data_IF_468135443200
#
_entry.id   IF_468135443200
#
_cell.length_a   1.000
_cell.length_b   1.000
_cell.length_c   1.000
_cell.angle_alpha   90.00
_cell.angle_beta   90.00
_cell.angle_gamma   90.00
#
_symmetry.space_group_name_H-M   'P 1'
#
loop_
_entity.id
_entity.type
_entity.pdbx_description
1 polymer ?
#
# COMPACT_ATOMS: atom_id res chain seq x y z
N UNK A 1 -2.45 -37.82 21.30
CA UNK A 1 -1.42 -37.90 21.03
C UNK A 1 -0.22 -38.47 20.27
N UNK A 2 -0.21 -38.30 19.25
CA UNK A 2 0.01 -38.18 17.38
C UNK A 2 1.48 -37.61 17.48
N UNK A 3 2.72 -38.66 17.62
CA UNK A 3 4.28 -38.19 17.48
C UNK A 3 4.04 -37.98 16.01
N UNK A 4 4.34 -37.32 15.38
CA UNK A 4 5.36 -37.35 13.99
C UNK A 4 6.99 -36.77 14.05
N UNK A 5 7.80 -37.69 14.03
CA UNK A 5 9.02 -37.43 14.14
C UNK A 5 9.60 -37.32 12.23
N UNK A 6 10.23 -36.25 11.90
CA UNK A 6 10.99 -36.40 10.86
C UNK A 6 12.24 -36.41 11.32
N UNK A 7 12.88 -37.01 11.30
CA UNK A 7 14.29 -36.69 10.84
C UNK A 7 14.92 -37.43 9.92
N UNK A 8 15.13 -36.48 9.07
CA UNK A 8 15.98 -36.16 7.64
C UNK A 8 17.37 -35.72 7.57
N UNK A 9 18.46 -36.95 7.67
CA UNK A 9 19.93 -37.20 7.37
C UNK A 9 20.61 -36.42 6.23
N UNK A 10 21.13 -35.36 6.76
CA UNK A 10 22.26 -34.88 5.97
C UNK A 10 23.67 -35.33 6.68
N UNK A 11 24.62 -35.55 5.21
CA UNK A 11 25.13 -36.17 5.28
C UNK A 11 26.20 -35.88 3.87
N UNK A 12 27.26 -35.19 3.65
CA UNK A 12 28.66 -34.86 4.26
C UNK A 12 29.29 -33.75 3.65
N UNK A 13 30.22 -32.98 4.21
CA UNK A 13 31.17 -31.97 3.40
C UNK A 13 31.39 -32.52 2.06
N UNK A 14 31.83 -31.65 0.99
CA UNK A 14 32.55 -31.77 0.05
C UNK A 14 33.30 -30.35 0.03
N UNK A 15 35.01 -30.52 0.25
CA UNK A 15 35.66 -28.75 0.68
C UNK A 15 35.87 -28.75 -1.18
N UNK A 16 35.92 -27.15 -1.39
CA UNK A 16 36.73 -26.32 -2.02
C UNK A 16 36.88 -26.29 -3.62
N UNK A 17 36.80 -25.22 -4.46
CA UNK A 17 37.93 -24.70 -5.36
C UNK A 17 37.57 -23.19 -5.05
N UNK A 18 38.59 -22.22 -4.91
CA UNK A 18 38.70 -21.04 -5.11
C UNK A 18 38.53 -20.56 -6.45
N UNK A 19 37.47 -19.32 -7.03
CA UNK A 19 38.22 -18.46 -8.02
C UNK A 19 36.99 -17.39 -7.66
N UNK A 20 37.51 -16.31 -7.21
CA UNK A 20 36.99 -14.51 -7.66
C UNK A 20 38.17 -13.74 -8.58
N UNK A 21 37.34 -12.85 -9.08
CA UNK A 21 36.36 -12.66 -9.61
C UNK A 21 36.16 -11.76 -10.90
N UNK A 22 35.85 -12.17 -12.06
CA UNK A 22 35.69 -11.59 -13.28
C UNK A 22 34.44 -10.76 -13.45
N UNK A 23 34.63 -9.40 -12.82
CA UNK A 23 33.51 -8.63 -13.10
C UNK A 23 32.65 -8.71 -14.48
N UNK A 24 31.58 -9.21 -14.55
CA UNK A 24 30.79 -8.34 -16.14
C UNK A 24 29.81 -7.08 -15.94
N UNK A 25 30.60 -6.60 -17.44
CA UNK A 25 30.12 -5.17 -17.53
C UNK A 25 27.85 -5.46 -17.16
N UNK A 26 27.80 -4.59 -16.69
CA UNK A 26 26.26 -4.42 -16.64
C UNK A 26 26.05 -4.27 -18.05
N UNK A 27 25.65 -5.23 -18.65
CA UNK A 27 24.53 -5.91 -19.80
C UNK A 27 23.02 -5.24 -19.19
N UNK A 28 22.33 -4.49 -20.30
CA UNK A 28 21.17 -4.40 -19.43
C UNK A 28 20.06 -4.93 -20.47
N UNK A 29 20.70 -6.22 -20.36
CA UNK A 29 19.52 -7.34 -20.38
C UNK A 29 18.55 -8.07 -19.57
N UNK A 30 17.14 -7.19 -19.36
CA UNK A 30 16.31 -7.31 -18.61
C UNK A 30 15.67 -9.01 -18.87
N UNK A 31 15.56 -9.44 -17.87
CA UNK A 31 14.84 -11.36 -17.96
C UNK A 31 14.10 -11.10 -18.85
N UNK A 32 14.14 -12.20 -19.46
CA UNK A 32 12.42 -12.54 -20.44
C UNK A 32 11.84 -13.06 -19.39
N UNK A 33 10.65 -12.07 -19.02
CA UNK A 33 9.51 -12.65 -18.05
C UNK A 33 8.96 -11.35 -17.11
N UNK A 34 9.80 -10.15 -17.53
CA UNK A 34 9.01 -8.72 -17.05
C UNK A 34 8.77 -8.01 -18.08
N UNK A 35 8.50 -8.08 -19.19
CA UNK A 35 8.39 -7.18 -19.90
C UNK A 35 6.68 -6.48 -20.15
N UNK A 36 5.41 -6.91 -19.43
CA UNK A 36 4.17 -6.53 -19.50
C UNK A 36 3.81 -6.15 -18.09
N UNK A 37 4.01 -5.73 -17.02
CA UNK A 37 3.08 -5.12 -15.76
C UNK A 37 3.19 -3.36 -16.25
N UNK A 38 2.36 -3.30 -17.47
CA UNK A 38 1.70 -2.18 -17.35
C UNK A 38 1.53 -1.73 -16.51
N UNK A 39 1.64 -0.40 -15.98
CA UNK A 39 1.30 0.12 -14.90
C UNK A 39 -0.26 0.76 -15.36
N UNK A 40 -1.04 -0.18 -14.86
CA UNK A 40 -2.61 -0.09 -15.73
C UNK A 40 -3.68 0.86 -14.57
N UNK A 41 -3.02 2.23 -14.21
CA UNK A 41 -4.08 3.08 -14.56
C UNK A 41 -4.58 3.67 -15.68
N UNK A 42 -5.71 3.03 -16.25
CA UNK A 42 -6.59 3.71 -17.02
C UNK A 42 -6.48 5.22 -16.77
N UNK A 43 -6.46 6.19 -17.28
CA UNK A 43 -6.67 7.70 -17.33
C UNK A 43 -7.41 7.95 -16.70
N UNK A 44 -7.70 8.10 -15.41
CA UNK A 44 -8.78 8.67 -14.54
C UNK A 44 -8.36 10.26 -14.60
N UNK A 45 -9.33 10.76 -15.54
CA UNK A 45 -9.22 12.49 -15.99
C UNK A 45 -10.05 12.79 -14.59
N UNK A 46 -10.40 12.83 -13.52
CA UNK A 46 -10.95 12.96 -11.96
C UNK A 46 -10.01 12.18 -11.03
N UNK A 47 -8.73 12.85 -10.85
CA UNK A 47 -7.87 11.92 -9.87
C UNK A 47 -7.79 12.75 -8.58
N UNK A 48 -8.55 12.74 -7.41
CA UNK A 48 -8.61 13.65 -6.56
C UNK A 48 -7.58 13.39 -5.46
N UNK A 49 -6.96 13.90 -4.76
CA UNK A 49 -5.84 14.02 -3.69
C UNK A 49 -7.02 13.20 -2.39
N UNK A 50 -6.42 12.19 -1.24
CA UNK A 50 -7.40 12.15 0.13
C UNK A 50 -7.56 12.98 0.70
N UNK A 51 -6.79 14.02 1.04
CA UNK A 51 -7.23 15.33 1.57
C UNK A 51 -8.19 16.10 1.25
N UNK A 52 -7.86 16.80 0.11
CA UNK A 52 -8.52 17.72 -0.75
C UNK A 52 -10.05 16.68 -1.35
N UNK A 53 -10.59 15.37 -1.32
CA UNK A 53 -11.77 14.51 -1.18
C UNK A 53 -12.32 15.29 -0.02
N UNK A 54 -11.60 14.41 1.02
CA UNK A 54 -12.14 14.54 2.03
C UNK A 54 -12.99 16.17 2.65
N UNK A 55 -12.05 16.92 2.46
CA UNK A 55 -12.01 18.21 3.10
C UNK A 55 -13.13 19.02 1.81
N UNK A 56 -13.03 18.44 0.19
CA UNK A 56 -14.19 19.38 -0.28
C UNK A 56 -15.77 19.25 -0.53
N UNK A 57 -15.87 17.37 -0.32
CA UNK A 57 -17.07 16.32 -0.81
C UNK A 57 -17.39 15.36 0.58
N UNK A 58 -16.33 15.11 1.67
CA UNK A 58 -16.54 13.84 2.38
C UNK A 58 -16.21 12.94 1.72
N UNK A 59 -15.31 12.01 1.96
CA UNK A 59 -14.98 10.76 1.73
C UNK A 59 -16.28 10.28 2.51
N UNK A 60 -17.46 9.15 1.76
CA UNK A 60 -18.49 8.12 2.62
C UNK A 60 -17.61 6.93 2.84
N UNK A 61 -17.12 6.51 1.65
CA UNK A 61 -16.54 5.16 1.53
C UNK A 61 -15.59 4.82 0.55
N UNK A 62 -14.73 4.30 0.66
CA UNK A 62 -13.99 3.42 -0.63
C UNK A 62 -14.51 2.34 -0.64
N UNK A 63 -14.13 1.93 -2.04
CA UNK A 63 -14.82 0.62 -2.80
C UNK A 63 -14.25 -0.92 -3.40
N UNK A 64 -12.95 0.11 -3.82
CA UNK A 64 -12.39 -0.77 -4.85
C UNK A 64 -10.44 -0.27 -4.98
N UNK A 65 -9.84 -1.45 -5.21
CA UNK A 65 -8.25 -0.72 -5.04
C UNK A 65 -7.89 -0.51 -6.70
N UNK A 66 -7.43 -0.05 -7.28
CA UNK A 66 -7.47 0.63 -9.02
C UNK A 66 -6.03 0.77 -8.77
N UNK A 67 -5.16 0.24 -8.05
CA UNK A 67 -3.69 0.46 -8.72
C UNK A 67 -2.40 1.57 -7.98
N UNK A 68 -1.60 1.56 -8.30
CA UNK A 68 -0.62 2.18 -7.70
C UNK A 68 0.40 3.30 -8.54
N UNK A 69 1.32 4.04 -8.03
CA UNK A 69 2.29 4.87 -8.98
C UNK A 69 3.61 4.35 -8.08
N UNK A 70 4.24 5.07 -9.12
CA UNK A 70 5.97 5.26 -8.60
C UNK A 70 6.38 5.92 -7.26
N UNK A 71 5.39 7.07 -7.37
CA UNK A 71 5.05 8.09 -6.27
C UNK A 71 4.78 7.47 -5.05
N UNK A 72 4.84 6.12 -4.56
CA UNK A 72 3.97 5.74 -3.35
C UNK A 72 2.62 5.97 -3.05
N UNK A 73 1.96 5.85 -3.97
CA UNK A 73 0.43 6.07 -4.21
C UNK A 73 -0.19 5.09 -4.25
N UNK A 74 -1.30 5.03 -3.70
CA UNK A 74 -1.96 3.72 -3.76
C UNK A 74 -3.56 4.37 -4.21
N UNK A 75 -4.55 3.93 -5.39
CA UNK A 75 -5.47 4.37 -6.27
C UNK A 75 -6.51 3.19 -5.55
N UNK A 76 -7.95 4.47 -5.12
CA UNK A 76 -9.14 3.83 -4.64
C UNK A 76 -10.02 4.41 -5.60
N UNK A 77 -11.06 3.43 -5.82
CA UNK A 77 -12.54 3.77 -5.91
C UNK A 77 -13.05 4.63 -4.68
N UNK A 78 -13.49 6.15 -4.65
CA UNK A 78 -14.48 6.06 -3.78
C UNK A 78 -15.62 6.95 -3.52
N UNK A 79 -16.73 6.98 -3.03
CA UNK A 79 -17.90 7.68 -3.22
C UNK A 79 -17.94 8.83 -2.01
N UNK A 80 -18.81 10.31 -2.69
CA UNK A 80 -18.27 11.11 -1.72
C UNK A 80 -19.61 11.63 -1.47
N UNK A 81 -19.91 11.64 0.00
CA UNK A 81 -21.57 12.20 0.69
C UNK A 81 -22.51 13.23 -0.17
N UNK A 82 -21.42 14.13 -1.12
CA UNK A 82 -22.20 15.08 -1.59
C UNK A 82 -22.73 14.51 -2.74
N UNK A 83 -21.73 13.44 -3.43
CA UNK A 83 -22.24 13.01 -4.95
C UNK A 83 -22.48 11.48 -4.42
N UNK A 84 -23.16 10.67 -4.16
CA UNK A 84 -23.43 9.51 -3.12
C UNK A 84 -23.67 8.24 -4.69
N UNK A 85 -23.85 8.90 -6.04
CA UNK A 85 -24.22 8.56 -6.98
C UNK A 85 -22.72 8.32 -8.41
N UNK A 86 -22.08 8.91 -7.63
CA UNK A 86 -20.54 8.78 -8.44
C UNK A 86 -19.52 8.16 -7.87
N UNK A 87 -19.03 7.47 -8.39
CA UNK A 87 -17.44 6.86 -8.09
C UNK A 87 -16.60 7.74 -8.66
N UNK A 88 -15.83 8.13 -7.86
CA UNK A 88 -14.40 8.82 -8.81
C UNK A 88 -13.13 8.03 -8.23
N UNK A 89 -12.22 8.34 -8.51
CA UNK A 89 -10.58 8.33 -7.92
C UNK A 89 -10.20 8.91 -7.18
N UNK A 90 -9.61 8.02 -5.37
CA UNK A 90 -8.95 9.09 -5.38
C UNK A 90 -7.27 8.48 -4.86
N UNK A 91 -6.64 9.40 -4.74
CA UNK A 91 -5.30 8.99 -4.83
C UNK A 91 -4.83 9.00 -3.05
N UNK A 92 -4.28 8.15 -2.24
CA UNK A 92 -3.87 8.23 -1.40
C UNK A 92 -2.03 8.06 -1.33
N UNK A 93 -1.52 8.83 -0.68
CA UNK A 93 0.19 8.86 -0.24
C UNK A 93 0.16 7.73 0.39
N UNK A 94 1.33 6.61 1.03
CA UNK A 94 1.48 6.06 1.95
C UNK A 94 1.35 6.79 3.25
N UNK A 95 1.82 7.98 3.47
CA UNK A 95 1.85 9.00 4.62
C UNK A 95 1.23 10.40 3.91
N UNK A 96 -0.16 10.08 4.89
CA UNK A 96 -1.24 11.33 4.43
C UNK A 96 -0.82 12.11 5.50
N UNK A 97 -0.52 13.24 5.33
CA UNK A 97 -0.58 14.64 6.33
C UNK A 97 -1.89 15.10 6.46
N UNK A 98 -2.49 14.94 7.51
CA UNK A 98 -4.11 15.10 7.75
C UNK A 98 -4.11 16.09 8.67
N UNK A 99 -3.29 17.06 8.45
CA UNK A 99 -3.41 18.33 9.56
C UNK A 99 -4.27 19.33 9.30
N UNK A 100 -4.80 19.47 7.63
CA UNK A 100 -6.18 20.16 7.64
C UNK A 100 -7.31 19.87 8.01
N UNK A 101 -7.34 18.52 8.53
CA UNK A 101 -8.69 18.38 9.01
C UNK A 101 -8.84 18.05 10.18
N UNK A 102 -10.09 18.12 11.06
CA UNK A 102 -10.38 18.24 12.24
C UNK A 102 -10.52 16.65 12.58
N UNK A 103 -10.30 16.69 14.23
CA UNK A 103 -9.45 15.45 14.56
C UNK A 103 -10.29 14.53 14.35
N UNK A 104 -11.96 14.49 14.66
CA UNK A 104 -12.71 13.55 14.58
C UNK A 104 -12.41 12.86 12.88
N UNK A 105 -12.52 14.31 12.07
CA UNK A 105 -11.97 13.60 10.61
C UNK A 105 -10.89 12.66 10.54
N UNK A 106 -10.14 13.21 10.93
CA UNK A 106 -8.55 12.15 11.00
C UNK A 106 -8.92 10.65 11.63
N UNK A 107 -9.80 10.87 12.53
CA UNK A 107 -9.97 9.15 12.97
C UNK A 107 -10.76 8.38 12.01
N UNK A 108 -11.54 9.37 11.56
CA UNK A 108 -12.74 8.53 10.76
C UNK A 108 -12.46 8.61 9.28
N UNK A 109 -11.26 8.92 8.97
CA UNK A 109 -10.31 8.92 7.78
C UNK A 109 -9.46 7.80 7.71
N UNK A 110 -9.06 7.75 9.00
CA UNK A 110 -8.02 6.50 9.65
C UNK A 110 -8.74 5.47 9.10
N UNK A 111 -9.97 5.28 9.79
CA UNK A 111 -10.90 4.31 9.86
C UNK A 111 -11.16 3.42 8.72
N UNK A 112 -11.74 4.36 7.77
CA UNK A 112 -11.93 3.94 6.32
C UNK A 112 -10.88 3.21 5.60
N UNK A 113 -9.70 3.86 6.23
CA UNK A 113 -8.32 3.66 4.68
C UNK A 113 -7.98 1.82 5.60
N UNK A 114 -8.00 1.87 6.86
CA UNK A 114 -8.04 0.51 7.62
C UNK A 114 -8.36 -0.48 6.77
N UNK A 115 -10.02 0.04 6.41
CA UNK A 115 -11.06 -1.15 6.01
C UNK A 115 -10.08 -1.33 4.63
N UNK A 116 -10.25 -0.03 3.57
CA UNK A 116 -9.50 -0.31 2.19
C UNK A 116 -7.99 -0.29 2.66
N UNK A 117 -7.19 -0.50 3.35
CA UNK A 117 -5.95 -1.09 3.02
C UNK A 117 -5.69 -2.85 2.87
N UNK A 118 -7.09 -3.17 3.22
CA UNK A 118 -7.27 -5.04 2.94
C UNK A 118 -7.34 -5.14 1.45
N UNK A 119 -8.22 -4.24 0.78
CA UNK A 119 -8.31 -4.68 -0.54
C UNK A 119 -6.63 -4.30 -1.43
N UNK A 120 -6.02 -3.51 -1.20
CA UNK A 120 -4.42 -3.44 -2.03
C UNK A 120 -3.72 -5.21 -1.85
N UNK A 121 -3.24 -5.43 -2.68
CA UNK A 121 -3.11 -6.57 -2.62
C UNK A 121 -1.32 -7.03 -2.21
N UNK A 122 -0.66 -8.31 -1.79
CA UNK A 122 0.43 -8.16 -0.75
C UNK A 122 1.52 -7.76 -1.60
N UNK A 123 1.80 -7.94 -2.69
CA UNK A 123 2.84 -7.45 -3.32
C UNK A 123 2.89 -6.28 -3.89
N UNK A 124 1.80 -5.46 -3.97
CA UNK A 124 2.00 -3.78 -3.78
C UNK A 124 2.78 -3.70 -2.61
N UNK A 125 2.55 -3.94 -1.01
CA UNK A 125 3.32 -3.54 -0.17
C UNK A 125 4.82 -3.93 -0.53
N UNK A 126 5.27 -5.34 -0.98
CA UNK A 126 6.40 -5.35 -1.16
C UNK A 126 7.07 -4.49 -2.29
N UNK A 127 6.30 -4.10 -3.36
CA UNK A 127 6.96 -2.89 -4.27
C UNK A 127 7.23 -1.77 -3.74
N UNK A 128 6.74 -1.44 -2.89
CA UNK A 128 6.97 -0.17 -1.94
C UNK A 128 7.80 -0.32 -0.76
N UNK A 129 8.52 -1.31 -1.03
CA UNK A 129 9.41 -1.57 0.57
C UNK A 129 8.87 -1.52 1.77
N UNK A 130 7.41 -1.85 1.90
CA UNK A 130 6.57 -1.56 3.41
C UNK A 130 6.23 -2.88 3.67
N UNK A 131 5.90 -3.19 5.40
CA UNK A 131 4.74 -3.75 5.48
C UNK A 131 3.51 -3.04 5.17
N UNK A 132 2.67 -4.00 5.50
CA UNK A 132 0.94 -3.38 5.03
C UNK A 132 0.68 -3.24 6.12
N UNK A 133 1.09 -2.97 7.11
CA UNK A 133 0.48 -2.25 8.47
C UNK A 133 1.07 -0.85 8.81
N UNK A 134 2.21 -0.57 8.00
CA UNK A 134 2.94 0.63 8.28
C UNK A 134 1.95 1.80 6.70
N UNK A 135 1.33 0.74 5.98
CA UNK A 135 0.67 1.94 4.45
C UNK A 135 -0.68 2.44 4.98
N UNK A 136 -0.81 3.53 4.32
CA UNK A 136 -1.63 4.31 4.66
C UNK A 136 -1.74 4.84 6.09
N UNK A 137 -0.80 5.63 6.79
CA UNK A 137 -1.23 5.93 8.12
C UNK A 137 -1.29 8.01 7.69
N UNK A 138 -2.30 8.13 8.43
CA UNK A 138 -2.82 9.31 9.30
C UNK A 138 -1.99 9.92 9.85
N UNK A 139 -1.70 11.35 9.61
CA UNK A 139 -0.82 12.04 10.70
C UNK A 139 -1.63 13.64 11.08
N UNK A 140 -1.69 13.64 12.25
CA UNK A 140 -2.18 14.47 12.86
C UNK A 140 -1.01 15.87 12.31
N UNK A 141 -1.66 17.04 12.64
CA UNK A 141 -0.40 18.52 12.54
C UNK A 141 0.84 18.61 13.41
N UNK A 142 1.18 17.45 14.57
CA UNK A 142 1.81 17.38 15.33
C UNK A 142 3.09 16.35 14.71
N UNK A 143 2.50 15.72 13.58
CA UNK A 143 3.41 14.46 12.52
C UNK A 143 3.43 13.21 13.67
N UNK A 144 2.43 13.15 14.20
CA UNK A 144 2.12 12.02 15.36
C UNK A 144 0.93 10.98 14.10
N UNK A 145 1.06 9.65 14.42
CA UNK A 145 -0.03 8.72 13.54
C UNK A 145 -0.64 8.81 14.31
N UNK A 146 -1.82 8.82 13.86
CA UNK A 146 -3.58 8.56 14.81
C UNK A 146 -3.39 7.26 15.04
N UNK A 147 -3.86 7.64 16.41
CA UNK A 147 -4.08 6.21 17.59
C UNK A 147 -4.89 5.40 16.89
N UNK A 148 -4.99 4.40 15.89
CA UNK A 148 -6.02 3.14 16.09
C UNK A 148 -6.94 2.45 17.08
N UNK A 149 -6.39 3.00 18.42
CA UNK A 149 -7.12 1.85 19.20
C UNK A 149 -7.89 2.62 19.83
N UNK A 150 -8.13 4.70 19.52
CA UNK A 150 -9.57 5.33 19.68
C UNK A 150 -10.71 5.01 18.60
N UNK A 151 -10.26 4.51 17.74
CA UNK A 151 -11.36 3.67 16.62
C UNK A 151 -12.43 2.73 17.42
N UNK A 152 -12.07 1.91 18.24
CA UNK A 152 -12.61 1.44 18.67
C UNK A 152 -13.80 1.65 19.63
N UNK A 153 -14.00 2.82 19.55
CA UNK A 153 -15.06 3.56 20.63
C UNK A 153 -16.22 4.47 19.89
N UNK A 154 -15.86 4.86 18.29
CA UNK A 154 -17.10 5.58 17.80
C UNK A 154 -17.99 4.61 16.94
#
# INVERSE_FOLDING_TARGET
MFCMKFISSWNPYGSSSTNEPETPRPSNTAAPGYRDIQPMVRYCRDIHDVIEAELSFGISFFSEYRGFSANRRVFFSARFQDEPHRIRTVSCPLSIDAGKLRPEDQILLQIKLDAARDWVPENTWSVFGIVKNEGLIVYNAEKRPIDRQLAAFL
#
